data_IF_634954388879
#
_entry.id   IF_634954388879
#
_cell.length_a   1.000
_cell.length_b   1.000
_cell.length_c   1.000
_cell.angle_alpha   90.00
_cell.angle_beta   90.00
_cell.angle_gamma   90.00
#
_symmetry.space_group_name_H-M   'P 1'
#
loop_
_entity.id
_entity.type
_entity.pdbx_description
1 polymer ?
#
# COMPACT_ATOMS: atom_id res chain seq x y z
N UNK A 1 39.42 47.13 52.27
CA UNK A 1 37.86 48.13 52.20
C UNK A 1 38.45 48.82 50.79
N UNK A 2 38.85 48.09 49.25
CA UNK A 2 38.87 48.90 48.24
C UNK A 2 38.54 47.97 47.05
N UNK A 3 38.48 46.70 47.33
CA UNK A 3 38.40 45.54 46.51
C UNK A 3 36.98 45.60 46.18
N UNK A 4 35.72 46.12 47.15
CA UNK A 4 34.13 46.06 46.52
C UNK A 4 33.76 47.02 45.67
N UNK A 5 34.57 48.38 45.98
CA UNK A 5 34.56 49.42 44.82
C UNK A 5 34.48 49.37 43.56
N UNK A 6 35.21 48.33 43.36
CA UNK A 6 35.85 48.09 41.64
C UNK A 6 34.45 46.88 41.14
N UNK A 7 34.20 46.01 41.77
CA UNK A 7 33.15 45.03 42.09
C UNK A 7 31.74 45.73 41.36
N UNK A 8 30.93 46.83 42.17
CA UNK A 8 30.28 47.19 41.24
C UNK A 8 30.02 48.21 40.22
N UNK A 9 31.11 48.74 40.12
CA UNK A 9 31.24 49.35 39.20
C UNK A 9 31.43 49.06 37.77
N UNK A 10 31.68 47.42 37.87
CA UNK A 10 32.08 46.79 36.63
C UNK A 10 30.48 46.25 35.74
N UNK A 11 29.33 45.77 37.36
CA UNK A 11 28.03 45.62 36.77
C UNK A 11 27.23 46.82 36.07
N UNK A 12 27.77 48.09 36.56
CA UNK A 12 26.61 49.07 36.23
C UNK A 12 27.22 49.34 34.87
N UNK A 13 28.30 49.39 34.48
CA UNK A 13 29.11 49.36 33.04
C UNK A 13 28.48 48.57 31.92
N UNK A 14 28.29 47.25 32.40
CA UNK A 14 27.73 46.14 31.79
C UNK A 14 26.14 46.13 31.45
N UNK A 15 25.48 46.80 31.78
CA UNK A 15 23.95 47.30 32.49
C UNK A 15 23.26 48.32 31.68
N UNK A 16 24.17 49.11 31.35
CA UNK A 16 24.09 50.39 30.82
C UNK A 16 24.11 50.42 29.22
N UNK A 17 25.56 49.43 28.42
CA UNK A 17 25.99 49.22 27.13
C UNK A 17 24.81 48.39 26.98
N UNK A 18 23.75 47.45 27.35
CA UNK A 18 23.20 46.59 26.56
C UNK A 18 21.91 46.63 26.38
N UNK A 19 21.24 47.67 27.27
CA UNK A 19 20.16 48.82 26.74
C UNK A 19 20.27 49.75 25.20
N UNK A 20 21.39 50.21 25.50
CA UNK A 20 21.91 51.13 24.13
C UNK A 20 22.09 50.16 23.09
N UNK A 21 22.54 49.01 23.08
CA UNK A 21 22.64 48.40 22.34
C UNK A 21 21.05 47.60 21.53
N UNK A 22 20.41 47.23 22.18
CA UNK A 22 18.78 46.66 22.05
C UNK A 22 18.17 48.24 21.39
N UNK A 23 18.34 49.73 21.62
CA UNK A 23 17.95 50.11 21.20
C UNK A 23 18.50 50.88 19.77
N UNK A 24 19.57 50.61 19.16
CA UNK A 24 20.12 50.71 17.99
C UNK A 24 19.78 49.82 16.77
N UNK A 25 19.95 48.45 17.58
CA UNK A 25 19.56 47.30 16.57
C UNK A 25 18.38 47.33 15.72
N UNK A 26 16.98 47.96 16.80
CA UNK A 26 15.70 48.39 16.01
C UNK A 26 14.93 48.75 14.85
N UNK A 27 16.13 50.05 14.31
CA UNK A 27 15.36 50.35 13.52
C UNK A 27 16.32 50.52 12.01
N UNK A 28 17.21 49.61 11.78
CA UNK A 28 17.90 49.64 10.37
C UNK A 28 17.16 48.34 9.69
N UNK A 29 16.27 48.24 8.53
CA UNK A 29 16.19 47.31 7.81
C UNK A 29 17.44 47.02 6.80
N UNK A 30 17.14 45.54 7.67
CA UNK A 30 18.62 44.22 6.98
C UNK A 30 18.86 44.59 5.58
N UNK A 31 19.75 44.64 4.90
CA UNK A 31 19.99 45.01 3.62
C UNK A 31 19.57 43.53 2.80
N UNK A 32 18.47 43.51 1.85
CA UNK A 32 17.46 42.38 1.80
C UNK A 32 18.55 41.88 0.67
N UNK A 33 19.09 40.43 0.91
CA UNK A 33 20.34 39.54 0.48
C UNK A 33 19.92 39.52 -0.85
N UNK A 34 20.60 39.58 -1.86
CA UNK A 34 20.37 39.47 -3.43
C UNK A 34 19.93 38.43 -3.25
N UNK A 35 18.55 38.63 -4.14
CA UNK A 35 17.94 37.31 -4.52
C UNK A 35 18.72 36.44 -5.70
N UNK A 36 19.17 35.62 -4.45
CA UNK A 36 19.77 34.01 -5.36
C UNK A 36 18.62 33.70 -6.34
N UNK A 37 18.68 33.89 -7.45
CA UNK A 37 17.32 34.05 -8.56
C UNK A 37 18.67 32.79 -9.68
N UNK A 38 19.35 31.83 -8.93
CA UNK A 38 19.99 30.45 -9.43
C UNK A 38 20.05 29.63 -8.77
N UNK A 39 19.43 29.45 -7.51
CA UNK A 39 18.98 28.89 -6.68
C UNK A 39 18.37 27.44 -7.70
N UNK A 40 18.56 26.87 -8.90
CA UNK A 40 17.74 25.52 -9.36
C UNK A 40 17.42 24.66 -8.62
N UNK A 41 16.47 24.54 -7.36
CA UNK A 41 16.00 23.30 -6.47
C UNK A 41 16.21 22.04 -7.05
N UNK A 42 17.75 21.68 -6.37
CA UNK A 42 18.41 19.99 -6.78
C UNK A 42 17.08 19.36 -6.05
N UNK A 43 16.32 18.95 -7.27
CA UNK A 43 15.21 17.74 -6.45
C UNK A 43 16.24 16.84 -5.87
N UNK A 44 15.86 16.27 -5.10
CA UNK A 44 16.46 15.12 -4.47
C UNK A 44 16.60 13.87 -5.58
N UNK A 45 17.66 13.07 -5.41
CA UNK A 45 17.47 12.21 -6.34
C UNK A 45 16.37 11.02 -6.43
N UNK A 46 16.05 10.93 -5.38
CA UNK A 46 14.48 10.14 -5.00
C UNK A 46 13.25 11.19 -5.37
N UNK A 47 13.51 11.93 -5.75
CA UNK A 47 12.62 12.80 -6.53
C UNK A 47 12.34 12.47 -8.18
N UNK A 48 14.07 12.38 -8.63
CA UNK A 48 14.16 12.23 -9.95
C UNK A 48 14.02 10.86 -10.51
N UNK A 49 14.38 9.59 -9.51
CA UNK A 49 14.09 8.66 -9.39
C UNK A 49 12.22 8.22 -9.66
N UNK A 50 11.70 8.63 -8.98
CA UNK A 50 10.63 8.63 -8.87
C UNK A 50 9.65 8.97 -9.84
N UNK A 51 10.15 10.02 -10.26
CA UNK A 51 9.96 11.45 -11.84
C UNK A 51 10.33 9.79 -13.44
N UNK A 52 11.04 9.74 -13.45
CA UNK A 52 11.23 8.49 -13.83
C UNK A 52 10.74 7.08 -14.30
N UNK A 53 10.65 6.71 -12.68
CA UNK A 53 9.91 5.46 -12.87
C UNK A 53 8.33 5.60 -12.85
N UNK A 54 7.76 7.26 -12.99
CA UNK A 54 6.33 7.66 -13.18
C UNK A 54 6.35 7.49 -14.56
N UNK A 55 6.80 8.38 -15.38
CA UNK A 55 7.26 8.24 -17.18
C UNK A 55 7.18 7.31 -17.59
N UNK A 56 8.38 5.57 -17.15
CA UNK A 56 8.17 4.72 -17.88
C UNK A 56 6.60 4.24 -17.78
N UNK A 57 6.20 4.00 -16.80
CA UNK A 57 4.70 3.45 -16.42
C UNK A 57 3.51 4.31 -17.15
N UNK A 58 3.58 5.25 -17.56
CA UNK A 58 2.28 6.56 -17.94
C UNK A 58 1.77 5.66 -19.28
N UNK A 59 2.46 4.68 -19.91
CA UNK A 59 1.50 4.53 -21.24
C UNK A 59 0.89 3.34 -21.32
N UNK A 60 1.40 1.74 -20.80
CA UNK A 60 0.78 0.99 -21.04
C UNK A 60 0.05 0.32 -20.07
N UNK A 61 -1.37 -0.42 -20.51
CA UNK A 61 -2.15 -0.94 -20.09
C UNK A 61 -1.77 -2.30 -18.99
N UNK A 62 -2.27 -2.64 -18.19
CA UNK A 62 -1.94 -3.14 -16.45
C UNK A 62 -3.17 -4.28 -16.57
N UNK A 63 -2.61 -5.25 -15.74
CA UNK A 63 -3.63 -6.02 -15.03
C UNK A 63 -3.71 -5.52 -13.60
N UNK A 64 -5.03 -5.07 -12.78
CA UNK A 64 -4.46 -4.71 -11.51
C UNK A 64 -5.96 -6.05 -11.42
N UNK A 65 -5.59 -6.18 -9.83
CA UNK A 65 -5.94 -7.72 -8.89
C UNK A 65 -6.19 -6.78 -7.74
N UNK A 66 -7.24 -6.65 -7.56
CA UNK A 66 -8.07 -6.34 -5.93
C UNK A 66 -8.43 -7.42 -5.23
N UNK A 67 -7.70 -6.98 -3.94
CA UNK A 67 -8.06 -8.45 -2.65
C UNK A 67 -8.72 -7.44 -1.66
N UNK A 68 -9.76 -8.12 -1.42
CA UNK A 68 -10.51 -7.64 -0.11
C UNK A 68 -10.54 -8.95 0.94
N UNK A 69 -10.29 -8.73 2.21
CA UNK A 69 -10.37 -9.49 3.36
C UNK A 69 -12.36 -8.99 3.92
N UNK A 70 -12.99 -10.66 3.50
CA UNK A 70 -14.25 -10.48 3.91
C UNK A 70 -14.64 -10.64 5.58
N UNK A 71 -15.01 -9.82 6.13
CA UNK A 71 -15.48 -9.70 7.28
C UNK A 71 -14.49 -8.83 8.10
N UNK A 72 -13.91 -8.33 7.68
CA UNK A 72 -12.83 -7.72 8.61
C UNK A 72 -13.40 -6.11 9.74
N UNK A 73 -14.46 -5.58 8.93
CA UNK A 73 -15.21 -4.61 9.95
C UNK A 73 -15.31 -5.33 11.12
N UNK A 74 -16.24 -6.68 10.74
CA UNK A 74 -16.90 -6.95 12.13
C UNK A 74 -15.72 -8.14 13.16
N UNK A 75 -14.80 -8.07 12.47
CA UNK A 75 -13.84 -8.94 13.15
C UNK A 75 -13.06 -7.81 13.83
N UNK A 76 -12.63 -6.50 13.49
CA UNK A 76 -12.28 -5.50 14.46
C UNK A 76 -13.02 -4.99 15.50
N UNK A 77 -14.37 -5.26 15.39
CA UNK A 77 -15.41 -4.46 16.39
C UNK A 77 -15.92 -5.54 17.67
N UNK A 78 -15.63 -6.85 16.90
CA UNK A 78 -15.30 -7.43 18.20
C UNK A 78 -14.22 -8.11 18.82
N UNK A 79 -13.02 -7.04 18.91
CA UNK A 79 -11.94 -7.48 19.28
C UNK A 79 -11.34 -5.87 18.96
N UNK A 80 -11.40 -4.82 19.89
CA UNK A 80 -11.14 -3.71 20.02
C UNK A 80 -9.79 -3.28 20.52
N UNK A 81 -9.08 -4.13 21.28
CA UNK A 81 -8.02 -4.22 21.91
C UNK A 81 -7.08 -4.22 20.92
N UNK A 82 -5.81 -3.33 20.85
CA UNK A 82 -4.87 -3.03 20.37
C UNK A 82 -4.15 -4.41 19.84
N UNK A 83 -4.21 -4.58 18.59
CA UNK A 83 -3.63 -5.61 17.48
C UNK A 83 -1.79 -5.64 17.61
N UNK A 84 -1.30 -6.61 18.32
CA UNK A 84 0.57 -6.56 17.89
C UNK A 84 0.66 -7.13 17.29
N UNK A 85 1.43 -6.79 16.14
CA UNK A 85 2.24 -7.61 14.75
C UNK A 85 3.48 -7.56 15.37
N UNK A 86 4.17 -8.39 15.14
CA UNK A 86 5.74 -8.83 14.92
C UNK A 86 6.25 -8.89 13.19
N UNK A 87 6.44 -8.05 12.59
CA UNK A 87 6.76 -7.95 11.57
C UNK A 87 8.10 -8.31 10.85
N UNK A 88 8.51 -8.80 11.73
CA UNK A 88 9.91 -10.04 11.32
C UNK A 88 9.97 -10.81 11.74
N UNK A 89 9.27 -11.64 12.10
CA UNK A 89 9.11 -13.15 12.36
C UNK A 89 8.53 -13.74 11.30
N UNK A 90 9.33 -14.80 10.54
CA UNK A 90 8.60 -15.88 10.06
C UNK A 90 7.33 -16.99 10.46
N UNK A 91 7.45 -16.99 11.09
CA UNK A 91 6.22 -17.22 12.21
C UNK A 91 5.20 -16.48 12.57
N UNK A 92 3.84 -16.26 12.53
CA UNK A 92 3.18 -15.64 13.22
C UNK A 92 2.96 -16.72 14.58
N UNK A 93 3.89 -16.49 15.03
CA UNK A 93 4.29 -16.84 16.19
C UNK A 93 3.95 -16.35 17.58
N UNK A 94 2.84 -16.28 18.40
CA UNK A 94 2.08 -15.82 18.98
C UNK A 94 0.75 -14.54 18.93
N UNK A 95 0.20 -14.95 17.84
CA UNK A 95 -0.89 -14.54 17.34
C UNK A 95 -2.14 -15.20 18.56
N UNK A 96 -2.73 -13.86 19.77
CA UNK A 96 -2.98 -14.45 20.69
C UNK A 96 -4.93 -14.38 20.85
N UNK A 97 -4.44 -13.68 19.73
CA UNK A 97 -6.61 -13.99 19.34
C UNK A 97 -6.68 -14.17 17.79
N UNK A 98 -7.95 -14.70 17.78
CA UNK A 98 -8.15 -14.72 16.12
C UNK A 98 -8.62 -13.76 15.22
N UNK A 99 -8.36 -12.57 15.72
CA UNK A 99 -7.99 -11.49 14.75
C UNK A 99 -6.80 -11.42 14.45
N UNK A 100 -5.51 -11.99 15.14
CA UNK A 100 -4.43 -11.33 14.88
C UNK A 100 -4.45 -12.48 13.93
N UNK A 101 -4.29 -13.88 14.08
CA UNK A 101 -4.02 -14.64 13.10
C UNK A 101 -5.20 -14.37 11.70
N UNK A 102 -6.25 -13.73 11.57
CA UNK A 102 -6.65 -13.34 10.16
C UNK A 102 -5.96 -12.46 9.51
N UNK A 103 -5.94 -11.04 10.48
CA UNK A 103 -5.72 -10.24 9.30
C UNK A 103 -3.55 -9.95 9.58
N UNK A 104 -3.29 -10.69 10.71
CA UNK A 104 -1.35 -10.73 10.48
C UNK A 104 -1.21 -12.10 9.49
N UNK A 105 -1.91 -13.17 9.23
CA UNK A 105 -2.01 -14.09 7.96
C UNK A 105 -2.44 -13.34 6.33
N UNK A 106 -3.37 -12.20 6.50
CA UNK A 106 -3.42 -11.05 5.81
C UNK A 106 -2.53 -10.74 4.93
N UNK A 107 -1.71 -10.15 5.97
CA UNK A 107 -0.71 -8.69 5.40
C UNK A 107 0.77 -9.60 5.54
N UNK A 108 0.44 -11.20 6.35
CA UNK A 108 2.14 -12.08 5.91
C UNK A 108 2.12 -12.42 4.83
N UNK A 109 0.76 -12.70 3.93
CA UNK A 109 0.61 -13.39 2.79
C UNK A 109 1.01 -12.58 1.69
N UNK A 110 0.73 -11.07 1.80
CA UNK A 110 0.88 -10.18 1.03
C UNK A 110 2.05 -9.55 0.95
N UNK A 111 2.86 -9.70 2.15
CA UNK A 111 4.84 -9.21 1.71
C UNK A 111 4.98 -10.27 2.04
N UNK A 112 4.79 -11.73 1.92
CA UNK A 112 5.88 -12.70 1.25
C UNK A 112 5.38 -13.02 -0.60
N UNK A 113 4.69 -12.54 -0.92
CA UNK A 113 4.50 -12.32 -2.53
C UNK A 113 5.57 -10.91 -2.96
N UNK A 114 4.85 -9.77 -1.93
CA UNK A 114 6.24 -8.52 -2.69
C UNK A 114 7.39 -8.83 -2.45
N UNK A 115 8.20 -9.95 -1.46
CA UNK A 115 9.11 -10.43 -1.34
C UNK A 115 9.98 -11.41 -2.64
N UNK A 116 9.17 -11.82 -3.01
CA UNK A 116 9.17 -13.17 -4.05
C UNK A 116 9.64 -12.71 -5.53
N UNK A 117 11.16 -12.06 -5.27
CA UNK A 117 11.67 -11.33 -6.07
C UNK A 117 12.25 -12.54 -7.30
N UNK A 118 11.88 -12.70 -8.39
CA UNK A 118 12.53 -13.13 -9.74
C UNK A 118 11.37 -14.48 -10.08
N UNK A 119 10.10 -14.39 -9.47
CA UNK A 119 9.08 -15.37 -9.92
C UNK A 119 8.38 -14.18 -11.11
N UNK A 120 8.12 -14.75 -12.33
CA UNK A 120 7.56 -14.51 -13.39
C UNK A 120 5.92 -13.82 -13.18
N UNK A 121 5.67 -14.73 -12.14
CA UNK A 121 4.32 -14.45 -11.80
C UNK A 121 4.21 -13.48 -10.70
N UNK A 122 5.29 -12.40 -10.08
CA UNK A 122 5.24 -11.72 -9.04
C UNK A 122 4.94 -10.55 -9.42
N UNK A 123 4.09 -9.79 -8.54
CA UNK A 123 3.29 -8.16 -9.22
C UNK A 123 4.54 -7.48 -8.89
N UNK A 124 4.42 -6.42 -10.04
CA UNK A 124 5.38 -4.78 -10.57
C UNK A 124 5.20 -3.80 -9.21
N UNK A 125 3.92 -3.75 -8.67
CA UNK A 125 3.56 -3.28 -7.53
C UNK A 125 2.63 -3.83 -6.69
N UNK A 126 2.61 -3.75 -5.31
CA UNK A 126 1.78 -4.12 -4.06
C UNK A 126 1.54 -2.61 -3.63
N UNK A 127 0.22 -2.67 -3.16
CA UNK A 127 -0.39 -1.31 -2.55
C UNK A 127 -1.00 -2.30 -1.61
N UNK A 128 -0.73 -3.00 -0.09
CA UNK A 128 -1.41 -3.15 1.00
C UNK A 128 -2.52 -2.12 1.71
N UNK A 129 -3.53 -2.54 2.02
CA UNK A 129 -3.88 -1.80 3.10
C UNK A 129 -4.65 -2.49 4.69
N UNK A 130 -5.51 -2.11 5.42
CA UNK A 130 -5.49 -3.13 6.39
C UNK A 130 -6.74 -4.27 6.07
N UNK A 131 -7.14 -4.29 4.88
CA UNK A 131 -8.30 -4.97 4.91
C UNK A 131 -8.02 -5.27 3.53
N UNK A 132 -7.28 -4.95 2.80
CA UNK A 132 -7.24 -4.85 1.20
C UNK A 132 -5.97 -4.55 0.46
N UNK A 133 -6.01 -4.62 -0.56
CA UNK A 133 -4.77 -4.45 -1.46
C UNK A 133 -5.07 -4.60 -3.10
N UNK A 134 -4.08 -3.53 -3.52
CA UNK A 134 -4.07 -3.75 -4.95
C UNK A 134 -2.42 -4.14 -5.75
N UNK A 135 -2.69 -5.25 -6.63
CA UNK A 135 -1.63 -5.44 -7.04
C UNK A 135 -1.44 -5.85 -8.85
N UNK A 136 -0.12 -5.06 -9.17
CA UNK A 136 0.16 -4.49 -10.12
C UNK A 136 0.59 -5.67 -11.25
N UNK A 137 -0.06 -6.29 -12.53
CA UNK A 137 0.64 -7.10 -13.14
C UNK A 137 0.59 -6.18 -14.96
N UNK A 138 1.91 -6.97 -15.37
CA UNK A 138 1.88 -6.65 -17.09
C UNK A 138 1.17 -7.69 -17.99
N UNK A 139 0.40 -8.56 -17.64
CA UNK A 139 -0.74 -9.23 -18.45
C UNK A 139 -1.43 -10.16 -17.51
N UNK A 140 -2.94 -10.54 -18.03
CA UNK A 140 -4.02 -10.87 -17.53
C UNK A 140 -3.39 -12.35 -16.98
N UNK A 141 -2.82 -12.96 -17.80
CA UNK A 141 -2.35 -14.64 -17.61
C UNK A 141 -1.50 -14.36 -16.28
N UNK A 142 -0.58 -13.67 -15.75
CA UNK A 142 0.26 -13.85 -15.06
C UNK A 142 -0.68 -13.67 -13.18
N UNK A 143 -1.38 -12.46 -14.00
CA UNK A 143 -2.82 -12.17 -12.62
C UNK A 143 -3.33 -12.97 -12.17
N UNK A 144 -4.04 -14.19 -13.09
CA UNK A 144 -4.67 -15.08 -12.60
C UNK A 144 -4.21 -16.17 -12.29
N UNK A 145 -3.07 -16.38 -12.92
CA UNK A 145 -2.31 -17.59 -12.04
C UNK A 145 -2.02 -17.21 -10.46
N UNK A 146 -1.35 -16.03 -10.08
CA UNK A 146 -1.06 -15.27 -8.99
C UNK A 146 -2.23 -15.32 -8.09
N UNK A 147 -3.25 -14.74 -8.55
CA UNK A 147 -4.57 -14.63 -7.81
C UNK A 147 -4.77 -16.47 -7.42
N UNK A 148 -5.26 -17.07 -8.11
CA UNK A 148 -5.35 -18.63 -7.77
C UNK A 148 -4.47 -18.86 -6.80
N UNK A 149 -3.34 -18.79 -6.97
CA UNK A 149 -2.26 -19.48 -5.38
C UNK A 149 -2.18 -18.69 -4.54
N UNK A 150 -2.73 -16.99 -4.28
CA UNK A 150 -3.25 -16.72 -3.55
C UNK A 150 -4.10 -16.69 -2.83
N UNK A 151 -5.25 -17.14 -3.50
CA UNK A 151 -6.59 -17.49 -2.89
C UNK A 151 -6.61 -18.81 -2.37
N UNK A 152 -5.83 -19.84 -2.71
CA UNK A 152 -5.31 -21.20 -2.45
C UNK A 152 -4.81 -20.86 -1.02
N UNK A 153 -4.12 -20.42 -0.92
CA UNK A 153 -2.82 -19.67 0.62
C UNK A 153 -3.96 -19.09 1.44
N UNK A 154 -4.57 -18.27 1.31
CA UNK A 154 -5.55 -17.34 2.09
C UNK A 154 -6.67 -18.52 2.56
N UNK A 155 -7.27 -19.92 1.71
CA UNK A 155 -8.12 -20.68 2.50
C UNK A 155 -7.33 -21.15 3.02
N UNK A 156 -6.39 -22.05 2.87
CA UNK A 156 -5.33 -22.89 4.11
C UNK A 156 -5.10 -21.74 5.24
N UNK A 157 -4.69 -20.71 5.34
CA UNK A 157 -4.51 -20.02 6.46
C UNK A 157 -5.71 -19.28 7.08
N UNK A 158 -7.20 -19.76 6.72
CA UNK A 158 -8.85 -19.36 7.04
C UNK A 158 -8.91 -18.19 7.15
N UNK A 159 -8.21 -17.25 6.19
CA UNK A 159 -8.55 -15.70 5.62
C UNK A 159 -9.60 -16.06 4.42
N UNK A 160 -10.68 -15.60 4.61
CA UNK A 160 -11.85 -15.48 3.54
C UNK A 160 -11.57 -14.42 2.89
N UNK A 161 -10.97 -14.05 1.89
CA UNK A 161 -10.57 -12.67 0.90
C UNK A 161 -12.13 -13.34 -0.18
N UNK A 162 -12.11 -11.87 -1.24
CA UNK A 162 -12.63 -12.23 -2.52
C UNK A 162 -11.60 -10.98 -3.60
N UNK A 163 -11.56 -11.74 -4.48
CA UNK A 163 -10.94 -11.03 -5.30
C UNK A 163 -11.58 -10.08 -6.46
N UNK A 164 -11.09 -9.32 -7.30
CA UNK A 164 -11.74 -8.53 -8.77
C UNK A 164 -10.21 -8.68 -9.69
N UNK A 165 -10.10 -9.35 -10.40
CA UNK A 165 -9.06 -8.59 -11.88
C UNK A 165 -9.68 -7.76 -13.06
N UNK A 166 -8.69 -6.91 -13.05
CA UNK A 166 -9.40 -6.27 -14.45
C UNK A 166 -8.30 -5.99 -15.47
N UNK A 167 -8.53 -5.67 -16.29
CA UNK A 167 -7.38 -5.07 -17.13
C UNK A 167 -7.68 -3.35 -17.49
N UNK A 168 -6.34 -2.44 -17.79
CA UNK A 168 -7.08 -0.98 -17.93
C UNK A 168 -5.63 -0.17 -17.60
N UNK A 169 -5.41 1.32 -17.71
CA UNK A 169 -4.83 2.34 -17.37
C UNK A 169 -4.46 1.93 -15.91
N UNK A 170 -3.29 1.98 -15.60
CA UNK A 170 -2.72 2.14 -13.91
C UNK A 170 -1.58 3.24 -13.86
N UNK A 171 -1.76 4.30 -13.00
CA UNK A 171 -0.99 5.37 -12.81
C UNK A 171 -0.33 5.09 -11.49
N UNK A 172 0.53 5.02 -11.06
CA UNK A 172 1.40 5.69 -9.60
C UNK A 172 1.69 7.32 -9.79
N UNK A 173 1.00 8.03 -8.71
CA UNK A 173 1.72 9.78 -8.82
C UNK A 173 2.68 9.50 -7.45
N UNK A 174 2.50 9.26 -6.54
CA UNK A 174 3.67 9.97 -5.22
C UNK A 174 2.99 8.74 -4.01
N UNK A 175 3.92 8.17 -3.22
CA UNK A 175 4.38 7.93 -2.27
C UNK A 175 4.84 9.19 -1.23
N UNK A 176 4.12 9.36 0.26
CA UNK A 176 4.75 10.41 0.91
C UNK A 176 4.47 10.17 2.76
N UNK A 177 5.51 10.67 3.18
CA UNK A 177 5.02 10.50 4.66
C UNK A 177 5.19 12.10 5.24
N UNK A 178 4.00 13.04 5.82
CA UNK A 178 4.86 14.26 5.88
C UNK A 178 4.25 14.51 7.17
N UNK A 179 5.21 14.99 8.18
CA UNK A 179 4.68 15.53 9.55
C UNK A 179 4.32 16.89 9.93
N UNK A 180 2.81 17.07 9.97
CA UNK A 180 2.26 18.41 10.06
C UNK A 180 2.25 18.53 11.36
N UNK A 181 2.77 19.47 12.04
CA UNK A 181 2.38 19.72 13.84
C UNK A 181 2.76 18.57 14.42
N UNK A 182 1.16 18.10 15.19
CA UNK A 182 1.37 17.10 15.71
C UNK A 182 0.97 15.90 14.81
N UNK A 183 0.52 15.84 13.41
CA UNK A 183 -0.41 14.98 12.78
C UNK A 183 0.73 14.31 11.92
N UNK A 184 0.80 13.09 11.59
CA UNK A 184 1.06 11.97 10.66
C UNK A 184 0.09 11.92 9.48
N UNK A 185 0.94 12.40 8.66
CA UNK A 185 0.14 12.51 7.05
C UNK A 185 0.80 11.52 5.65
N UNK A 186 0.23 10.35 5.97
CA UNK A 186 0.75 9.20 4.60
C UNK A 186 -0.18 9.46 4.00
N UNK A 187 0.93 9.48 3.03
CA UNK A 187 -0.61 9.60 1.32
C UNK A 187 0.06 8.60 0.02
N UNK A 188 -0.45 7.88 -0.28
CA UNK A 188 -0.25 6.85 -1.32
C UNK A 188 -1.52 7.19 -2.66
N UNK A 189 -0.78 7.87 -3.57
CA UNK A 189 -1.87 8.56 -4.42
C UNK A 189 -1.69 7.46 -5.92
N UNK A 190 -2.95 6.69 -6.05
CA UNK A 190 -2.97 5.97 -7.37
C UNK A 190 -4.09 5.82 -7.79
N UNK A 191 -4.28 6.08 -9.52
CA UNK A 191 -5.83 6.03 -9.86
C UNK A 191 -5.19 4.99 -11.36
N UNK A 192 -6.48 4.85 -11.85
CA UNK A 192 -6.71 4.50 -13.33
C UNK A 192 -7.68 3.37 -13.57
N UNK A 193 -7.95 3.20 -14.66
CA UNK A 193 -9.30 2.68 -14.99
C UNK A 193 -9.12 0.70 -14.84
N UNK A 194 -8.00 0.17 -14.73
CA UNK A 194 -8.12 -0.78 -14.24
C UNK A 194 -8.38 -0.80 -12.43
N UNK A 195 -7.97 0.03 -11.49
CA UNK A 195 -8.06 0.22 -10.31
C UNK A 195 -9.36 -0.27 -10.24
N UNK A 196 -10.46 1.04 -10.63
CA UNK A 196 -11.64 1.02 -10.41
C UNK A 196 -12.36 -0.38 -11.42
N UNK A 197 -12.51 -1.26 -12.06
CA UNK A 197 -13.01 -1.84 -12.83
C UNK A 197 -12.31 -3.50 -11.55
N UNK A 198 -11.08 -3.49 -11.14
CA UNK A 198 -10.81 -4.78 -10.59
C UNK A 198 -11.70 -4.46 -9.30
N UNK A 199 -11.90 -3.01 -8.35
CA UNK A 199 -12.71 -2.98 -7.61
C UNK A 199 -14.45 -2.94 -7.95
N UNK A 200 -14.62 -2.93 -8.95
CA UNK A 200 -16.37 -3.35 -9.32
C UNK A 200 -16.19 -4.75 -9.49
N UNK A 201 -15.11 -5.20 -9.95
CA UNK A 201 -15.11 -6.93 -10.39
C UNK A 201 -15.46 -7.78 -9.38
N UNK A 202 -14.77 -7.10 -8.02
CA UNK A 202 -14.91 -7.95 -6.99
C UNK A 202 -15.99 -8.09 -6.13
N UNK A 203 -17.39 -6.85 -6.59
CA UNK A 203 -18.51 -6.50 -6.39
C UNK A 203 -19.49 -7.19 -7.06
N UNK A 204 -18.71 -8.41 -7.87
CA UNK A 204 -20.25 -8.54 -8.81
C UNK A 204 -21.41 -10.26 -8.21
N UNK A 205 -21.47 -9.97 -7.17
CA UNK A 205 -22.39 -10.44 -5.89
C UNK A 205 -22.27 -11.70 -5.69
N UNK A 206 -21.61 -12.33 -5.84
CA UNK A 206 -20.87 -13.58 -4.92
C UNK A 206 -20.64 -13.84 -3.73
N UNK A 207 -21.30 -15.21 -3.14
CA UNK A 207 -20.83 -14.98 -1.51
C UNK A 207 -20.01 -15.99 -1.41
N UNK A 208 -18.75 -15.51 -0.31
CA UNK A 208 -17.59 -16.16 -0.59
C UNK A 208 -16.51 -16.11 -0.87
N UNK A 209 -15.34 -17.24 -0.68
CA UNK A 209 -13.93 -16.18 -1.61
C UNK A 209 -14.40 -16.97 -2.99
N UNK A 210 -14.14 -15.72 -3.93
CA UNK A 210 -14.28 -15.78 -5.17
C UNK A 210 -13.01 -14.97 -5.77
N UNK A 211 -12.52 -15.31 -7.12
CA UNK A 211 -12.07 -14.87 -8.05
C UNK A 211 -12.81 -14.27 -9.62
N UNK A 212 -13.57 -13.14 -9.28
CA UNK A 212 -14.21 -12.08 -10.45
C UNK A 212 -13.01 -11.86 -11.64
N UNK A 213 -13.92 -12.30 -12.62
CA UNK A 213 -12.65 -11.11 -14.14
C UNK A 213 -13.76 -10.21 -14.75
N UNK A 214 -13.37 -9.05 -14.41
CA UNK A 214 -14.02 -7.97 -15.31
C UNK A 214 -13.97 -8.21 -16.74
N UNK A 215 -15.48 -7.79 -17.52
CA UNK A 215 -15.28 -8.11 -19.08
C UNK A 215 -14.11 -7.27 -19.43
N UNK A 216 -13.38 -6.27 -19.40
CA UNK A 216 -12.43 -5.68 -19.57
C UNK A 216 -10.80 -6.59 -20.04
N UNK A 217 -11.00 -7.71 -19.53
CA UNK A 217 -10.04 -9.21 -19.94
C UNK A 217 -10.94 -9.97 -21.09
N UNK A 218 -10.06 -9.42 -22.30
CA UNK A 218 -10.82 -9.77 -23.70
C UNK A 218 -10.97 -11.10 -23.00
N UNK A 219 -11.90 -11.78 -24.11
CA UNK A 219 -12.44 -13.36 -24.40
C UNK A 219 -10.90 -14.03 -24.99
N UNK A 220 -10.31 -13.78 -25.93
CA UNK A 220 -9.14 -14.54 -26.24
C UNK A 220 -7.86 -14.21 -24.53
N UNK A 221 -7.94 -13.65 -24.05
CA UNK A 221 -7.33 -13.67 -22.60
C UNK A 221 -7.98 -14.52 -21.28
N UNK A 222 -9.13 -14.57 -21.27
CA UNK A 222 -9.87 -15.64 -20.77
C UNK A 222 -9.44 -17.08 -21.14
N UNK A 223 -9.97 -17.26 -22.24
CA UNK A 223 -9.74 -18.36 -22.73
C UNK A 223 -8.36 -19.63 -22.71
N UNK A 224 -7.43 -18.48 -22.90
CA UNK A 224 -5.96 -18.61 -22.32
C UNK A 224 -5.73 -18.71 -20.83
N UNK A 225 -6.01 -18.25 -19.70
CA UNK A 225 -6.52 -18.06 -18.55
C UNK A 225 -7.01 -19.64 -18.08
N UNK A 226 -8.51 -20.25 -18.24
CA UNK A 226 -9.47 -21.13 -18.69
C UNK A 226 -8.22 -22.11 -19.06
N UNK A 227 -7.57 -22.21 -19.75
CA UNK A 227 -6.50 -23.53 -20.55
C UNK A 227 -5.09 -23.78 -19.91
N UNK A 228 -4.92 -22.40 -18.22
CA UNK A 228 -3.82 -22.80 -17.82
C UNK A 228 -3.76 -22.61 -16.85
N UNK A 229 -4.61 -22.09 -16.14
CA UNK A 229 -5.41 -22.38 -14.54
C UNK A 229 -6.62 -23.32 -14.52
N UNK A 230 -5.73 -24.69 -14.12
CA UNK A 230 -6.13 -26.06 -13.99
C UNK A 230 -6.98 -26.13 -13.17
N UNK A 231 -8.68 -25.67 -12.97
CA UNK A 231 -9.37 -25.56 -11.83
C UNK A 231 -10.29 -26.28 -12.01
N UNK A 232 -11.16 -26.64 -11.28
CA UNK A 232 -12.25 -27.67 -10.79
C UNK A 232 -13.86 -26.77 -11.93
N UNK A 233 -14.17 -27.75 -12.58
CA UNK A 233 -15.23 -26.69 -13.11
C UNK A 233 -16.46 -26.22 -12.15
N UNK A 234 -16.82 -24.55 -12.41
CA UNK A 234 -18.00 -24.26 -11.15
C UNK A 234 -18.92 -24.80 -11.94
N UNK A 235 -19.99 -25.24 -11.04
CA UNK A 235 -21.35 -25.98 -11.06
C UNK A 235 -22.31 -24.99 -11.38
N UNK A 236 -22.51 -23.83 -11.48
CA UNK A 236 -23.09 -22.56 -12.29
C UNK A 236 -22.28 -20.87 -11.80
N UNK A 237 -21.90 -20.48 -13.04
CA UNK A 237 -22.15 -19.20 -13.51
C UNK A 237 -23.22 -18.36 -12.46
N UNK A 238 -22.90 -17.21 -12.02
CA UNK A 238 -23.42 -16.24 -11.44
C UNK A 238 -23.98 -15.33 -12.15
N UNK A 239 -24.99 -14.97 -12.33
CA UNK A 239 -25.54 -14.05 -13.26
C UNK A 239 -25.35 -12.97 -14.01
N UNK A 240 -25.22 -12.46 -12.44
CA UNK A 240 -24.04 -10.89 -12.43
C UNK A 240 -22.40 -11.03 -12.85
N UNK A 241 -21.92 -12.20 -12.63
CA UNK A 241 -20.54 -12.24 -12.74
C UNK A 241 -20.53 -13.49 -13.79
N UNK A 242 -20.03 -13.03 -15.53
CA UNK A 242 -20.12 -13.88 -16.47
C UNK A 242 -18.84 -14.72 -16.82
N UNK A 243 -17.60 -13.69 -15.72
CA UNK A 243 -16.50 -14.82 -15.65
C UNK A 243 -15.83 -14.81 -14.33
N UNK A 244 -15.93 -15.85 -13.85
CA UNK A 244 -15.07 -16.16 -12.58
C UNK A 244 -14.31 -17.08 -12.87
N UNK A 245 -12.85 -16.98 -11.84
CA UNK A 245 -11.94 -18.01 -12.19
C UNK A 245 -11.84 -18.83 -10.69
N UNK A 246 -12.19 -20.18 -10.76
CA UNK A 246 -12.04 -20.99 -9.66
C UNK A 246 -10.27 -21.19 -9.03
N UNK A 247 -10.45 -21.96 -8.23
CA UNK A 247 -8.95 -21.38 -7.44
C UNK A 247 -8.51 -22.91 -6.80
N UNK A 248 -9.83 -24.10 -6.44
CA UNK A 248 -9.81 -25.05 -6.07
C UNK A 248 -8.78 -26.35 -7.35
N UNK A 249 -7.80 -27.17 -7.06
CA UNK A 249 -7.46 -28.24 -7.87
C UNK A 249 -8.30 -29.42 -7.57
N UNK A 250 -8.04 -29.62 -8.61
CA UNK A 250 -8.51 -31.73 -7.84
C UNK A 250 -7.65 -32.18 -6.36
N UNK A 251 -6.68 -32.23 -6.38
CA UNK A 251 -5.43 -32.30 -5.25
C UNK A 251 -6.32 -31.25 -3.79
N UNK A 252 -6.77 -30.53 -3.83
CA UNK A 252 -7.20 -29.69 -3.16
C UNK A 252 -8.93 -30.46 -2.27
N UNK A 253 -9.02 -30.80 -2.58
CA UNK A 253 -10.08 -31.69 -2.39
C UNK A 253 -10.26 -32.95 -1.32
N UNK A 254 -9.20 -33.29 -1.31
CA UNK A 254 -8.36 -34.59 -0.62
C UNK A 254 -8.30 -33.55 0.98
N UNK A 255 -7.80 -32.41 0.80
CA UNK A 255 -7.46 -31.95 2.07
C UNK A 255 -8.76 -30.90 2.45
N UNK A 256 -10.28 -30.97 2.09
CA UNK A 256 -11.36 -30.50 3.00
C UNK A 256 -11.90 -31.44 3.94
N UNK A 257 -12.20 -31.04 4.81
CA UNK A 257 -12.59 -31.68 5.98
C UNK A 257 -13.94 -32.17 5.64
N UNK A 258 -14.27 -34.04 5.25
CA UNK A 258 -15.40 -34.27 5.20
C UNK A 258 -16.80 -34.25 5.89
#
# INVERSE_FOLDING_TARGET
>A
MRLELVALAIVILAAGGWLLYMAIVRTSPAPKPPADESAVPVKSLDRQLQEELIKRHRAEPRCVLFVDMLGFSALTEQHPDHIEWDFGSEEISAATSPTDKQIGGFQHALNTLAEAVGDASSPSHVMAFSDCAFLVYDNPLQAALSASRLMRYFFRVQVPVRMGLAHGTWHVQRFSFDVVDSKTITRAVFYGTAVVRAHNAERYGGKGCQIFLHPSIGPDAIAQIQTRVRVLEIASAHADAPNQLNFLHEEDLEILPR
#
